data_IF_043357330547
#
_entry.id   IF_043357330547
#
_cell.length_a   1.000
_cell.length_b   1.000
_cell.length_c   1.000
_cell.angle_alpha   90.00
_cell.angle_beta   90.00
_cell.angle_gamma   90.00
#
_symmetry.space_group_name_H-M   'P 1'
#
loop_
_entity.id
_entity.type
_entity.pdbx_description
1 polymer ?
#
# COMPACT_ATOMS: atom_id res chain seq x y z
N UNK A 1 -15.90 -58.48 -32.74
CA UNK A 1 -16.49 -59.21 -33.85
C UNK A 1 -15.68 -60.52 -33.92
N UNK A 2 -15.85 -61.39 -34.33
CA UNK A 2 -14.70 -62.73 -34.14
C UNK A 2 -13.94 -62.45 -35.46
N UNK A 3 -14.50 -61.59 -36.48
CA UNK A 3 -13.43 -61.36 -38.07
C UNK A 3 -12.39 -60.40 -37.57
N UNK A 4 -12.79 -59.15 -36.64
CA UNK A 4 -11.75 -58.26 -36.21
C UNK A 4 -10.85 -58.95 -35.25
N UNK A 5 -10.99 -59.98 -34.81
CA UNK A 5 -10.20 -60.54 -33.83
C UNK A 5 -9.28 -61.47 -34.82
N UNK A 6 -10.11 -62.54 -35.65
CA UNK A 6 -8.74 -62.48 -36.62
C UNK A 6 -8.15 -62.10 -37.39
N UNK A 7 -8.34 -60.62 -37.62
CA UNK A 7 -7.93 -59.79 -38.88
C UNK A 7 -7.00 -58.91 -37.85
N UNK A 8 -6.94 -58.69 -36.58
CA UNK A 8 -6.45 -58.19 -35.71
C UNK A 8 -4.60 -59.29 -35.75
N UNK A 9 -5.01 -60.45 -35.51
CA UNK A 9 -4.25 -61.53 -34.78
C UNK A 9 -3.15 -62.35 -36.04
N UNK A 10 -3.83 -62.04 -37.38
CA UNK A 10 -3.45 -61.99 -38.80
C UNK A 10 -2.42 -60.58 -39.23
N UNK A 11 -3.23 -59.50 -39.01
CA UNK A 11 -1.99 -58.16 -39.81
C UNK A 11 -1.30 -57.72 -38.31
N UNK A 12 -1.57 -57.83 -37.26
CA UNK A 12 -0.52 -57.61 -36.11
C UNK A 12 -1.70 -55.94 -35.71
N UNK A 13 -2.87 -56.14 -36.19
CA UNK A 13 -3.21 -54.77 -36.15
C UNK A 13 -4.25 -55.16 -34.49
N UNK A 14 -4.22 -53.82 -33.50
CA UNK A 14 -5.44 -54.03 -32.51
C UNK A 14 -7.27 -54.17 -32.66
N UNK A 15 -7.31 -54.20 -31.74
CA UNK A 15 -9.01 -54.96 -32.29
C UNK A 15 -9.86 -53.44 -32.73
N UNK A 16 -9.16 -52.41 -32.09
CA UNK A 16 -10.17 -51.38 -32.69
C UNK A 16 -9.74 -50.72 -33.98
N UNK A 17 -8.44 -50.92 -34.06
CA UNK A 17 -8.04 -50.62 -35.82
C UNK A 17 -8.68 -51.79 -36.80
N UNK A 18 -8.89 -52.85 -36.28
CA UNK A 18 -9.36 -53.73 -37.43
C UNK A 18 -10.79 -53.85 -37.56
N UNK A 19 -11.67 -53.41 -36.25
CA UNK A 19 -12.99 -52.58 -36.50
C UNK A 19 -12.99 -51.32 -37.25
N UNK A 20 -12.37 -50.46 -37.23
CA UNK A 20 -12.44 -49.42 -38.09
C UNK A 20 -12.34 -49.68 -39.41
N UNK A 21 -11.50 -50.60 -40.28
CA UNK A 21 -10.93 -51.03 -41.08
C UNK A 21 -12.19 -51.50 -41.91
N UNK A 22 -13.11 -52.49 -41.19
CA UNK A 22 -14.70 -53.75 -40.80
C UNK A 22 -15.31 -52.36 -41.44
N UNK A 23 -15.58 -51.60 -40.61
CA UNK A 23 -16.35 -50.43 -40.77
C UNK A 23 -16.47 -49.43 -41.80
N UNK A 24 -15.30 -49.40 -42.38
CA UNK A 24 -14.92 -48.72 -43.90
C UNK A 24 -16.20 -48.91 -44.94
N UNK A 25 -16.84 -48.19 -45.48
CA UNK A 25 -17.69 -47.97 -46.76
C UNK A 25 -16.91 -48.47 -47.59
N UNK A 26 -17.25 -49.13 -48.82
CA UNK A 26 -16.76 -49.54 -49.89
C UNK A 26 -16.23 -48.36 -50.89
N UNK A 27 -16.98 -47.25 -50.99
CA UNK A 27 -16.21 -46.41 -51.63
C UNK A 27 -15.07 -45.68 -51.25
N UNK A 28 -14.76 -45.99 -49.80
CA UNK A 28 -13.48 -45.16 -49.49
C UNK A 28 -12.29 -46.14 -49.90
N UNK A 29 -12.41 -47.14 -50.65
CA UNK A 29 -11.71 -47.73 -51.20
C UNK A 29 -11.30 -47.48 -52.79
N UNK A 30 -11.69 -46.65 -53.47
CA UNK A 30 -11.31 -46.12 -54.57
C UNK A 30 -10.31 -45.36 -55.06
N UNK A 31 -9.32 -45.59 -55.71
CA UNK A 31 -8.22 -44.92 -55.81
C UNK A 31 -7.79 -43.65 -55.66
N UNK A 32 -8.88 -42.81 -55.58
CA UNK A 32 -8.41 -41.32 -55.51
C UNK A 32 -8.98 -40.66 -54.04
N UNK A 33 -9.60 -41.69 -52.82
CA UNK A 33 -9.55 -41.68 -51.32
C UNK A 33 -8.31 -42.25 -51.07
N UNK A 34 -7.61 -43.46 -51.35
CA UNK A 34 -6.45 -44.04 -50.92
C UNK A 34 -5.59 -43.03 -51.12
N UNK A 35 -4.95 -42.44 -52.27
CA UNK A 35 -4.45 -41.15 -52.05
C UNK A 35 -4.78 -39.96 -50.85
N UNK A 36 -5.69 -39.38 -51.19
CA UNK A 36 -6.22 -38.76 -49.71
C UNK A 36 -5.92 -39.08 -48.66
N UNK A 37 -6.19 -40.29 -47.96
CA UNK A 37 -5.80 -41.25 -46.95
C UNK A 37 -4.27 -41.42 -46.72
N UNK A 38 -3.44 -41.27 -47.70
CA UNK A 38 -1.87 -41.49 -47.56
C UNK A 38 -1.83 -39.77 -47.56
N UNK A 39 -2.01 -39.06 -47.88
CA UNK A 39 -1.60 -37.63 -48.10
C UNK A 39 -1.99 -37.10 -46.35
N UNK A 40 -2.94 -37.74 -45.93
CA UNK A 40 -3.86 -37.37 -44.38
C UNK A 40 -3.14 -37.93 -43.78
N UNK A 41 -2.41 -39.36 -43.66
CA UNK A 41 -1.30 -40.11 -43.28
C UNK A 41 0.00 -39.09 -43.18
N UNK A 42 0.56 -38.91 -43.70
CA UNK A 42 1.89 -38.73 -44.35
C UNK A 42 1.48 -36.78 -43.43
N UNK A 43 0.63 -36.03 -43.22
CA UNK A 43 0.19 -34.95 -43.00
C UNK A 43 -0.05 -35.11 -41.18
N UNK A 44 -0.08 -36.39 -40.92
CA UNK A 44 -0.48 -36.53 -39.43
C UNK A 44 1.00 -37.00 -38.61
N UNK A 45 1.45 -37.85 -39.65
CA UNK A 45 2.74 -37.87 -39.02
C UNK A 45 3.89 -36.61 -39.02
N UNK A 46 3.74 -35.80 -40.26
CA UNK A 46 4.71 -34.79 -39.71
C UNK A 46 4.23 -33.78 -38.61
N UNK A 47 2.78 -33.62 -38.58
CA UNK A 47 2.68 -33.09 -37.50
C UNK A 47 2.61 -33.64 -35.80
N UNK A 48 2.94 -34.60 -35.79
CA UNK A 48 3.34 -35.56 -34.46
C UNK A 48 4.61 -35.40 -34.52
N UNK A 49 5.65 -35.45 -35.17
CA UNK A 49 7.28 -35.28 -35.17
C UNK A 49 7.30 -33.39 -34.71
N UNK A 50 6.39 -32.50 -35.71
CA UNK A 50 6.51 -31.15 -35.07
C UNK A 50 5.95 -30.81 -33.59
N UNK A 51 5.15 -31.94 -32.85
CA UNK A 51 4.62 -31.26 -31.83
C UNK A 51 5.32 -32.08 -30.77
N UNK A 52 5.95 -33.32 -30.88
CA UNK A 52 7.03 -34.00 -30.12
C UNK A 52 8.73 -33.02 -30.50
N UNK A 53 8.53 -32.33 -31.08
CA UNK A 53 9.43 -31.45 -31.03
C UNK A 53 9.33 -30.03 -30.51
N UNK A 54 8.43 -29.32 -29.88
CA UNK A 54 7.96 -28.26 -29.60
C UNK A 54 8.12 -28.68 -28.05
N UNK A 55 7.78 -30.18 -28.13
CA UNK A 55 7.72 -30.54 -26.43
C UNK A 55 8.97 -30.88 -25.96
N UNK A 56 9.55 -31.42 -26.94
CA UNK A 56 11.00 -31.82 -26.33
C UNK A 56 12.10 -30.36 -26.31
N UNK A 57 11.94 -29.81 -27.25
CA UNK A 57 12.93 -28.61 -27.11
C UNK A 57 12.25 -27.05 -27.16
N UNK A 58 12.86 -26.60 -26.15
CA UNK A 58 12.45 -25.33 -25.45
C UNK A 58 12.54 -23.72 -26.56
N UNK A 59 13.42 -24.42 -27.31
CA UNK A 59 13.50 -23.23 -28.28
C UNK A 59 12.55 -23.28 -29.18
N UNK A 60 11.83 -24.85 -29.76
CA UNK A 60 10.93 -25.00 -30.96
C UNK A 60 9.79 -24.03 -29.97
N UNK A 61 9.66 -24.93 -29.07
CA UNK A 61 8.06 -24.00 -28.05
C UNK A 61 7.95 -22.09 -28.13
N UNK A 62 9.82 -21.63 -27.82
CA UNK A 62 9.66 -20.59 -27.99
C UNK A 62 9.46 -19.58 -29.42
N UNK A 63 9.77 -20.40 -30.43
CA UNK A 63 9.32 -19.64 -31.42
C UNK A 63 8.07 -20.44 -31.95
N UNK A 64 7.12 -20.70 -31.32
CA UNK A 64 5.73 -20.94 -31.66
C UNK A 64 5.52 -19.45 -31.26
N UNK A 65 5.66 -19.35 -29.96
CA UNK A 65 5.47 -18.44 -28.97
C UNK A 65 5.56 -17.11 -29.87
N UNK A 66 6.76 -16.95 -30.53
CA UNK A 66 7.50 -15.61 -31.31
C UNK A 66 6.38 -15.64 -32.46
N UNK A 67 5.93 -16.62 -33.17
CA UNK A 67 5.34 -16.30 -34.24
C UNK A 67 4.18 -16.13 -33.73
N UNK A 68 2.76 -16.22 -32.76
CA UNK A 68 1.82 -16.08 -32.18
C UNK A 68 1.97 -14.48 -31.98
N UNK A 69 2.76 -14.40 -31.12
CA UNK A 69 3.04 -12.83 -30.76
C UNK A 69 3.34 -11.93 -31.88
N UNK A 70 4.06 -12.49 -32.74
CA UNK A 70 4.60 -11.59 -34.56
C UNK A 70 2.75 -11.56 -35.11
N UNK A 71 2.17 -12.31 -35.31
CA UNK A 71 0.91 -12.11 -35.73
C UNK A 71 0.03 -11.45 -34.89
N UNK A 72 -0.13 -11.42 -33.49
CA UNK A 72 -0.84 -10.44 -33.18
C UNK A 72 -0.15 -9.30 -33.42
N UNK A 73 1.08 -8.86 -33.08
CA UNK A 73 1.42 -7.41 -33.75
C UNK A 73 1.36 -6.88 -34.83
N UNK A 74 1.54 -7.89 -35.97
CA UNK A 74 0.59 -7.61 -37.03
C UNK A 74 -0.67 -7.19 -37.00
N UNK A 75 -1.51 -7.64 -36.75
CA UNK A 75 -3.00 -7.42 -36.82
C UNK A 75 -3.12 -6.16 -35.73
N UNK A 76 -2.74 -5.97 -34.48
CA UNK A 76 -2.92 -5.03 -33.84
C UNK A 76 -2.12 -3.87 -33.18
N UNK A 77 -1.40 -3.94 -34.05
CA UNK A 77 -0.12 -2.86 -33.80
C UNK A 77 -0.67 -1.43 -34.45
N UNK A 78 0.03 -0.64 -33.15
CA UNK A 78 -0.80 0.73 -32.91
C UNK A 78 0.73 1.44 -32.85
N UNK A 79 0.33 3.25 -33.80
CA UNK A 79 1.42 3.82 -33.30
C UNK A 79 1.53 4.41 -32.14
N UNK A 80 2.99 4.40 -31.54
CA UNK A 80 3.03 4.97 -30.66
C UNK A 80 2.76 6.06 -30.17
N UNK A 81 1.59 6.36 -29.10
CA UNK A 81 0.86 7.65 -28.52
C UNK A 81 1.99 8.56 -28.24
N UNK A 82 2.58 7.90 -27.20
CA UNK A 82 3.68 8.81 -26.66
C UNK A 82 4.46 9.37 -27.33
N UNK A 83 4.90 10.75 -27.84
CA UNK A 83 6.10 11.81 -28.38
C UNK A 83 6.78 11.79 -27.28
N UNK A 84 7.77 11.30 -27.94
CA UNK A 84 9.50 11.58 -27.37
C UNK A 84 10.05 12.87 -27.98
N UNK A 85 9.59 13.63 -26.96
CA UNK A 85 10.57 15.25 -27.06
C UNK A 85 12.16 14.84 -26.43
N UNK A 86 12.69 15.49 -27.14
CA UNK A 86 14.38 15.60 -26.65
C UNK A 86 14.17 17.05 -26.48
N UNK A 87 13.38 17.30 -25.30
CA UNK A 87 13.61 18.23 -24.16
C UNK A 87 15.09 17.90 -23.73
N UNK A 88 15.81 19.37 -23.69
CA UNK A 88 16.66 19.02 -22.91
C UNK A 88 16.69 18.90 -21.09
N UNK A 89 17.56 17.75 -20.36
CA UNK A 89 17.21 17.81 -19.14
C UNK A 89 16.52 18.69 -18.85
N UNK A 90 15.34 18.67 -17.97
CA UNK A 90 15.07 19.45 -16.51
C UNK A 90 15.90 19.29 -15.89
N UNK A 91 16.59 19.61 -15.36
CA UNK A 91 17.31 19.40 -14.36
C UNK A 91 16.20 19.86 -12.79
N UNK A 92 16.00 18.82 -12.68
CA UNK A 92 15.04 18.82 -11.11
C UNK A 92 16.16 19.49 -9.75
N UNK A 93 16.05 20.87 -10.33
CA UNK A 93 16.70 21.46 -8.87
C UNK A 93 15.48 21.32 -7.79
N UNK A 94 15.62 20.38 -6.64
CA UNK A 94 15.42 20.08 -5.36
C UNK A 94 15.09 21.84 -4.94
N UNK A 95 14.29 22.77 -4.88
CA UNK A 95 14.04 23.17 -3.99
C UNK A 95 14.21 22.91 -2.93
N UNK A 96 15.20 23.25 -1.99
CA UNK A 96 15.36 22.66 -0.56
C UNK A 96 14.80 23.90 0.38
N UNK A 97 13.29 22.97 0.49
CA UNK A 97 12.68 23.92 1.67
C UNK A 97 13.64 24.26 3.07
N UNK A 98 13.87 25.92 2.84
CA UNK A 98 14.86 25.96 4.25
C UNK A 98 13.97 26.33 5.24
N UNK A 99 14.88 25.63 6.78
CA UNK A 99 14.07 24.82 7.46
C UNK A 99 13.97 26.43 7.88
N UNK A 100 12.65 26.55 8.55
CA UNK A 100 12.11 27.75 9.59
C UNK A 100 11.26 27.24 10.78
N UNK A 101 11.83 28.08 11.78
CA UNK A 101 10.87 27.41 13.34
C UNK A 101 9.48 28.31 12.57
N UNK A 102 8.61 27.47 13.59
CA UNK A 102 6.48 27.98 13.18
C UNK A 102 6.18 27.55 14.89
N UNK A 103 5.60 28.18 14.75
CA UNK A 103 4.48 28.07 16.07
C UNK A 103 3.20 27.16 15.51
N UNK A 104 3.32 25.88 16.32
CA UNK A 104 2.06 24.75 15.50
C UNK A 104 1.09 25.08 16.95
N UNK A 105 -0.48 25.72 16.25
CA UNK A 105 -1.61 26.09 17.27
C UNK A 105 -2.64 24.98 16.89
N UNK A 106 -3.10 24.75 17.96
CA UNK A 106 -4.18 23.65 18.13
C UNK A 106 -5.21 24.02 18.98
N UNK A 107 -6.41 24.56 18.65
CA UNK A 107 -7.47 25.35 19.95
C UNK A 107 -8.20 23.48 20.43
N UNK A 108 -9.28 24.37 21.35
CA UNK A 108 -10.33 23.00 21.99
C UNK A 108 -10.88 22.54 21.24
N UNK A 109 -10.89 22.63 19.75
CA UNK A 109 -12.16 21.95 19.12
C UNK A 109 -11.30 20.73 17.96
N UNK A 110 -9.84 20.55 18.17
CA UNK A 110 -9.25 20.48 17.19
C UNK A 110 -8.82 20.76 16.13
N UNK A 111 -9.02 22.16 15.99
CA UNK A 111 -8.29 23.05 14.40
C UNK A 111 -7.34 23.36 14.70
N UNK A 112 -6.66 23.08 13.89
CA UNK A 112 -4.70 23.23 13.48
C UNK A 112 -4.22 24.25 12.78
N UNK A 113 -3.69 25.50 12.77
CA UNK A 113 -2.51 26.05 12.09
C UNK A 113 -1.14 26.59 12.86
N UNK A 114 0.01 26.58 11.39
CA UNK A 114 0.76 27.27 11.77
C UNK A 114 1.14 28.45 11.85
N UNK A 115 1.84 29.33 12.47
CA UNK A 115 2.15 30.57 12.36
C UNK A 115 3.70 31.08 12.46
N UNK A 116 4.53 31.84 11.91
CA UNK A 116 5.78 31.97 12.15
C UNK A 116 5.89 32.84 13.44
N UNK A 117 7.32 32.97 13.77
CA UNK A 117 7.88 32.79 15.09
C UNK A 117 7.76 34.58 15.18
N UNK A 118 7.44 35.54 14.73
CA UNK A 118 7.22 37.12 14.64
C UNK A 118 5.60 37.16 14.79
N UNK A 119 4.62 36.49 14.26
CA UNK A 119 3.33 36.43 14.28
C UNK A 119 3.23 35.81 15.41
N UNK A 120 3.51 35.40 15.95
CA UNK A 120 3.23 34.44 17.43
C UNK A 120 3.89 35.37 18.29
N UNK A 121 4.70 35.75 18.77
CA UNK A 121 5.86 37.04 19.50
C UNK A 121 4.42 37.61 19.53
N UNK A 122 4.16 38.42 18.41
CA UNK A 122 2.71 39.57 18.56
C UNK A 122 1.16 39.10 19.58
N UNK A 123 1.44 37.90 19.11
CA UNK A 123 -0.07 37.81 19.75
C UNK A 123 0.21 36.53 20.66
N UNK A 124 1.08 36.29 21.64
CA UNK A 124 1.02 35.64 22.32
C UNK A 124 0.05 35.34 23.30
N UNK A 125 -0.26 36.38 23.50
CA UNK A 125 -1.69 36.40 25.05
C UNK A 125 -2.41 35.45 24.70
N UNK A 126 -3.21 35.89 23.35
CA UNK A 126 -4.22 35.39 22.43
C UNK A 126 -3.93 34.12 22.39
N UNK A 127 -2.71 33.62 21.71
CA UNK A 127 -2.65 31.80 21.31
C UNK A 127 -2.98 31.29 22.31
N UNK A 128 -2.30 31.75 23.72
CA UNK A 128 -2.39 30.87 24.52
C UNK A 128 -3.68 30.68 25.39
N UNK A 129 -4.36 31.64 24.91
CA UNK A 129 -5.78 31.64 25.91
C UNK A 129 -6.84 31.27 25.09
N UNK A 130 -6.34 31.28 23.25
CA UNK A 130 -7.24 30.66 22.12
C UNK A 130 -7.19 28.86 22.03
N UNK A 131 -5.92 28.41 22.29
CA UNK A 131 -5.52 27.81 21.76
C UNK A 131 -5.17 26.60 22.86
N UNK A 132 -5.74 24.80 22.90
CA UNK A 132 -4.93 24.10 24.15
C UNK A 132 -3.85 23.65 23.97
N UNK A 133 -2.84 23.41 22.99
CA UNK A 133 -1.76 23.20 22.59
C UNK A 133 -0.98 24.46 21.70
N UNK A 134 -0.09 25.00 22.54
CA UNK A 134 1.37 25.57 21.28
C UNK A 134 2.56 25.53 21.59
N UNK A 135 2.94 24.72 20.53
CA UNK A 135 4.43 24.27 20.80
C UNK A 135 5.25 24.94 19.39
N UNK A 136 6.61 25.10 20.10
CA UNK A 136 7.37 25.40 18.56
C UNK A 136 7.86 24.07 17.29
N UNK A 137 8.01 24.00 16.24
CA UNK A 137 7.80 23.25 15.28
C UNK A 137 9.19 23.82 14.66
N UNK A 138 9.91 22.78 13.37
CA UNK A 138 10.03 22.65 12.22
C UNK A 138 8.91 23.18 11.26
N UNK A 139 9.21 23.87 9.73
CA UNK A 139 8.36 23.94 8.95
C UNK A 139 8.24 22.49 8.67
N UNK A 140 9.79 21.68 8.14
CA UNK A 140 9.89 20.90 7.40
C UNK A 140 9.79 19.41 8.40
N UNK A 141 9.27 19.70 9.72
CA UNK A 141 8.69 18.88 10.85
C UNK A 141 7.68 17.89 10.49
N UNK A 142 7.57 17.50 11.84
CA UNK A 142 5.96 16.30 12.14
C UNK A 142 5.45 16.78 13.81
N UNK A 143 4.33 17.00 13.76
CA UNK A 143 3.63 17.01 14.89
C UNK A 143 3.39 15.33 15.29
N UNK A 144 3.21 15.46 16.86
CA UNK A 144 2.55 13.88 17.00
C UNK A 144 1.32 14.47 18.41
N UNK A 145 0.41 13.31 17.69
CA UNK A 145 -1.10 13.41 18.66
C UNK A 145 -1.09 12.62 18.93
N UNK A 146 -1.16 12.84 20.43
CA UNK A 146 -2.10 11.20 21.52
C UNK A 146 -3.29 11.68 22.16
N UNK A 147 -4.06 10.26 21.79
CA UNK A 147 -5.40 10.15 22.00
C UNK A 147 -5.79 9.28 23.31
N UNK A 148 -7.09 9.72 23.84
CA UNK A 148 -7.42 8.58 24.84
C UNK A 148 -7.66 7.14 24.75
N UNK A 149 -7.80 6.78 23.30
CA UNK A 149 -7.53 5.59 22.65
C UNK A 149 -6.17 4.36 22.41
N UNK A 150 -4.87 5.57 23.01
CA UNK A 150 -3.81 5.04 23.27
C UNK A 150 -3.00 4.85 22.13
N UNK A 151 -3.78 5.61 20.74
CA UNK A 151 -2.88 5.78 19.65
C UNK A 151 -2.09 7.38 19.48
N UNK A 152 -1.23 7.05 18.73
CA UNK A 152 -0.20 8.20 18.10
C UNK A 152 -0.39 8.21 16.87
N UNK A 153 -0.78 9.56 16.33
CA UNK A 153 -0.76 9.67 15.05
C UNK A 153 0.43 10.87 15.04
N UNK A 154 0.85 11.47 13.40
CA UNK A 154 1.59 12.23 12.86
C UNK A 154 1.59 12.84 12.19
N UNK A 155 1.39 13.70 11.72
CA UNK A 155 1.25 14.35 10.56
C UNK A 155 2.24 15.80 9.99
N UNK A 156 2.99 16.16 8.94
CA UNK A 156 4.04 16.41 8.36
C UNK A 156 3.12 18.12 9.15
N UNK A 157 4.00 19.33 9.53
CA UNK A 157 3.87 20.37 9.01
C UNK A 157 3.61 21.32 7.84
N UNK A 158 4.52 20.77 7.10
CA UNK A 158 4.22 20.76 5.87
C UNK A 158 2.70 21.00 5.70
N UNK A 159 1.37 20.22 5.83
CA UNK A 159 0.29 19.53 5.67
C UNK A 159 -0.40 20.51 6.30
N UNK A 160 -0.43 21.20 7.07
CA UNK A 160 -1.08 22.40 7.81
C UNK A 160 -0.97 23.82 7.40
N UNK A 161 -1.83 24.90 7.39
CA UNK A 161 -2.43 26.06 7.15
C UNK A 161 -0.86 26.47 7.63
N UNK A 162 -0.46 27.61 6.71
CA UNK A 162 0.69 28.04 7.41
C UNK A 162 0.40 29.66 6.95
N UNK A 163 -0.11 30.70 8.13
CA UNK A 163 -0.30 32.03 7.66
C UNK A 163 -0.71 33.21 8.66
N UNK A 164 -1.34 34.27 8.36
CA UNK A 164 -1.23 35.04 9.84
C UNK A 164 -2.42 34.53 10.95
N UNK A 165 -2.04 34.89 11.72
CA UNK A 165 -2.94 34.60 13.49
C UNK A 165 -4.48 34.29 13.20
N UNK A 166 -4.59 35.06 12.35
CA UNK A 166 -6.53 34.90 12.18
C UNK A 166 -7.17 34.07 11.14
N UNK A 167 -5.82 33.45 10.23
CA UNK A 167 -6.21 32.57 8.88
C UNK A 167 -6.75 31.61 9.56
N UNK A 168 -7.98 31.12 8.66
CA UNK A 168 -8.75 29.88 8.74
C UNK A 168 -7.69 28.97 9.38
N UNK A 169 -8.44 27.57 10.37
CA UNK A 169 -7.33 26.86 10.68
C UNK A 169 -8.31 25.71 10.31
N UNK A 170 -7.62 24.50 10.08
CA UNK A 170 -8.39 23.28 9.56
C UNK A 170 -8.59 22.21 10.67
N UNK A 171 -9.59 21.51 10.56
CA UNK A 171 -9.60 20.12 11.20
C UNK A 171 -8.17 19.04 11.41
N UNK A 172 -7.82 18.45 12.16
CA UNK A 172 -6.97 17.47 12.78
C UNK A 172 -7.29 16.54 11.65
N UNK A 173 -8.90 15.97 11.69
CA UNK A 173 -9.33 15.05 10.91
C UNK A 173 -8.86 15.10 9.32
N UNK A 174 -8.84 16.20 8.93
CA UNK A 174 -8.55 16.55 7.46
C UNK A 174 -6.85 16.20 7.44
N UNK A 175 -6.06 16.16 8.18
CA UNK A 175 -4.34 15.87 7.95
C UNK A 175 -4.11 14.94 8.39
N UNK A 176 -4.95 14.03 9.45
CA UNK A 176 -4.44 12.89 9.93
C UNK A 176 -5.44 12.07 10.20
N UNK A 177 -5.43 10.58 10.69
CA UNK A 177 -5.96 9.76 10.42
C UNK A 177 -7.14 9.60 12.10
N UNK A 178 -7.03 10.83 12.73
CA UNK A 178 -7.38 11.50 13.91
C UNK A 178 -9.22 11.38 13.77
N UNK A 179 -9.84 10.73 14.42
CA UNK A 179 -11.51 11.20 13.99
C UNK A 179 -11.83 11.89 15.53
N UNK A 180 -12.32 12.58 15.37
CA UNK A 180 -12.82 13.96 16.45
C UNK A 180 -13.58 13.31 17.07
N UNK A 181 -14.93 12.37 16.40
CA UNK A 181 -16.32 11.91 16.79
C UNK A 181 -16.03 10.63 17.78
N UNK A 182 -14.97 9.93 17.65
CA UNK A 182 -14.54 8.79 18.53
C UNK A 182 -13.35 8.82 19.28
N UNK A 183 -12.45 9.73 19.04
CA UNK A 183 -11.01 10.11 19.91
C UNK A 183 -10.89 11.34 20.45
N UNK A 184 -10.34 11.62 21.86
CA UNK A 184 -10.09 12.57 22.53
C UNK A 184 -8.26 13.00 21.88
N UNK A 185 -8.20 13.99 21.73
CA UNK A 185 -6.71 14.83 21.68
C UNK A 185 -6.18 14.93 23.04
N UNK A 186 -5.66 14.47 23.56
CA UNK A 186 -4.79 13.93 25.19
C UNK A 186 -3.61 15.09 25.34
N UNK A 187 -2.44 14.73 24.15
CA UNK A 187 -1.38 15.50 24.31
C UNK A 187 -1.05 15.91 22.73
N UNK A 188 -0.40 17.37 22.26
CA UNK A 188 0.27 17.50 20.91
C UNK A 188 1.79 18.17 20.89
N UNK A 189 2.56 17.68 20.58
CA UNK A 189 3.69 18.25 20.60
C UNK A 189 4.33 18.23 19.02
N UNK A 190 5.76 18.52 19.04
CA UNK A 190 6.48 18.05 18.02
C UNK A 190 7.56 16.82 18.15
N UNK A 191 7.39 16.41 17.08
CA UNK A 191 8.41 15.23 17.05
C UNK A 191 9.88 15.26 17.44
N UNK A 192 10.74 16.68 17.09
CA UNK A 192 11.75 16.88 17.45
C UNK A 192 12.40 17.18 18.84
N UNK A 193 11.06 17.25 19.75
CA UNK A 193 11.35 17.08 21.05
C UNK A 193 10.81 16.33 21.96
N UNK A 194 10.01 15.27 21.22
CA UNK A 194 9.83 14.32 22.03
C UNK A 194 11.18 13.53 22.46
N UNK A 195 12.06 13.34 21.95
CA UNK A 195 13.51 13.26 22.36
C UNK A 195 13.94 13.63 23.36
N UNK A 196 13.76 14.74 23.92
CA UNK A 196 14.26 15.36 24.91
C UNK A 196 13.39 15.09 26.27
N UNK A 197 12.09 14.25 26.28
CA UNK A 197 11.21 13.93 27.34
C UNK A 197 10.78 12.69 27.39
N UNK A 198 10.24 12.20 28.35
CA UNK A 198 9.80 11.54 28.92
C UNK A 198 8.55 11.59 29.02
N UNK A 199 7.41 10.47 28.46
CA UNK A 199 5.99 10.65 28.59
C UNK A 199 5.44 9.88 30.21
N UNK A 200 4.38 10.48 30.64
CA UNK A 200 3.68 9.52 31.50
C UNK A 200 2.26 9.16 30.61
N UNK A 201 2.27 8.01 31.05
CA UNK A 201 0.56 7.69 30.29
C UNK A 201 -0.03 7.36 31.59
N UNK A 202 -0.88 7.88 31.96
CA UNK A 202 -2.28 7.70 32.93
C UNK A 202 -3.30 6.92 32.63
N UNK A 203 -3.99 5.82 32.77
CA UNK A 203 -5.26 5.33 32.15
C UNK A 203 -6.24 5.33 33.16
N UNK A 204 -7.53 5.36 32.82
CA UNK A 204 -8.95 5.37 33.55
C UNK A 204 -8.69 4.75 34.66
N UNK A 205 -8.52 3.44 34.72
CA UNK A 205 -8.79 2.05 35.15
C UNK A 205 -7.34 2.13 36.37
N UNK A 206 -6.14 3.57 36.43
CA UNK A 206 -5.16 3.69 37.27
C UNK A 206 -4.04 2.98 36.95
N UNK A 207 -3.88 2.73 36.01
CA UNK A 207 -2.68 2.20 35.20
C UNK A 207 -1.57 3.28 34.95
N UNK A 208 -0.44 3.10 34.98
CA UNK A 208 0.89 4.33 34.60
C UNK A 208 1.84 3.48 33.53
N UNK A 209 2.29 4.28 33.05
CA UNK A 209 3.54 3.94 32.02
C UNK A 209 4.48 5.19 31.85
N UNK A 210 5.56 4.99 31.99
CA UNK A 210 6.39 6.30 31.86
C UNK A 210 7.28 5.40 30.54
N UNK A 211 7.08 6.44 29.62
CA UNK A 211 8.09 5.54 28.14
C UNK A 211 9.19 6.85 27.47
N UNK A 212 10.23 6.52 27.33
CA UNK A 212 10.82 7.31 26.56
C UNK A 212 10.23 7.75 25.12
N UNK A 213 10.41 9.75 24.91
CA UNK A 213 9.93 10.05 23.49
C UNK A 213 10.45 9.96 22.27
N UNK A 214 11.68 9.02 22.45
CA UNK A 214 12.49 8.74 21.51
C UNK A 214 11.64 7.57 20.81
N UNK A 215 11.46 6.59 21.81
CA UNK A 215 10.09 5.77 20.90
C UNK A 215 9.04 5.95 19.90
N UNK A 216 9.01 7.04 20.10
CA UNK A 216 7.57 7.32 19.27
C UNK A 216 8.20 8.57 18.48
N UNK A 217 9.50 8.40 18.32
CA UNK A 217 10.37 8.71 16.31
C UNK A 217 9.89 8.13 15.66
N UNK A 218 8.95 8.18 15.18
CA UNK A 218 8.86 6.93 13.86
C UNK A 218 8.17 7.72 12.92
N UNK A 219 8.63 7.10 11.17
CA UNK A 219 7.72 7.73 10.23
C UNK A 219 6.55 7.00 9.76
N UNK A 220 6.01 5.77 10.79
CA UNK A 220 4.51 5.90 10.06
C UNK A 220 3.59 7.16 11.00
N UNK A 221 2.67 7.27 9.80
CA UNK A 221 1.43 8.05 9.83
C UNK A 221 0.47 7.77 11.42
N UNK A 222 0.34 6.40 11.78
CA UNK A 222 -0.35 5.69 12.79
C UNK A 222 0.40 4.81 13.53
N UNK A 223 0.47 4.67 15.00
CA UNK A 223 1.29 3.76 15.96
C UNK A 223 0.30 3.35 17.05
N UNK A 224 0.43 2.57 17.62
CA UNK A 224 -0.35 2.12 18.84
C UNK A 224 0.94 2.98 19.72
N UNK A 225 0.17 3.74 20.56
CA UNK A 225 1.84 4.28 21.66
C UNK A 225 1.46 3.75 23.04
N UNK A 226 -0.14 3.04 23.76
CA UNK A 226 -0.06 2.12 24.77
C UNK A 226 -0.81 0.95 24.33
N UNK A 227 -0.58 -0.43 24.56
CA UNK A 227 -1.68 -1.12 24.62
C UNK A 227 -2.57 -1.04 26.09
N UNK A 228 -3.83 -0.91 25.76
CA UNK A 228 -5.33 -0.94 27.06
C UNK A 228 -5.54 -2.09 27.10
N UNK A 229 -6.19 -1.99 28.31
CA UNK A 229 -6.81 -3.27 28.40
C UNK A 229 -8.49 -3.45 27.96
N UNK A 230 -9.20 -3.96 28.15
CA UNK A 230 -10.23 -4.05 27.28
C UNK A 230 -11.38 -3.09 28.26
N UNK A 231 -11.90 -1.98 27.76
CA UNK A 231 -12.64 -1.06 28.28
C UNK A 231 -11.86 -0.19 29.33
N UNK A 232 -10.19 -0.15 28.55
CA UNK A 232 -9.70 1.10 29.41
C UNK A 232 -9.40 1.95 28.47
N UNK A 233 -8.99 3.14 29.04
CA UNK A 233 -8.84 4.62 28.03
C UNK A 233 -7.86 5.14 28.83
N UNK A 234 -6.85 5.74 27.81
CA UNK A 234 -5.59 6.84 28.18
C UNK A 234 -6.64 8.46 29.10
N UNK A 235 -6.62 8.15 30.44
CA UNK A 235 -6.75 10.01 30.79
C UNK A 235 -6.00 10.51 30.90
N UNK A 236 -4.44 10.73 30.86
CA UNK A 236 -3.65 11.76 30.37
C UNK A 236 -2.37 11.07 29.96
N UNK A 237 -2.24 12.27 29.24
CA UNK A 237 -0.72 12.08 28.46
C UNK A 237 -0.20 13.06 29.08
N UNK A 238 1.28 12.96 29.80
CA UNK A 238 1.85 14.60 30.31
C UNK A 238 3.73 13.87 29.72
N UNK A 239 4.37 15.25 29.72
CA UNK A 239 5.58 15.17 29.77
C UNK A 239 6.12 15.06 31.29
N UNK A 240 6.87 14.00 31.79
CA UNK A 240 7.88 13.78 32.47
C UNK A 240 8.57 15.42 32.65
N UNK A 241 8.41 15.84 33.68
CA UNK A 241 9.51 16.91 34.57
C UNK A 241 9.92 17.06 35.66
N UNK A 242 10.59 15.57 35.58
CA UNK A 242 11.22 15.39 37.38
C UNK A 242 10.25 15.74 38.50
N UNK A 243 9.39 15.08 38.62
CA UNK A 243 8.47 15.15 39.20
C UNK A 243 8.36 14.07 40.35
N UNK A 244 8.86 14.61 41.89
CA UNK A 244 8.85 13.42 42.84
C UNK A 244 7.65 12.69 42.97
N UNK A 245 6.18 12.79 42.97
CA UNK A 245 5.53 12.40 42.93
C UNK A 245 3.86 12.81 41.74
N UNK A 246 3.78 11.53 41.69
CA UNK A 246 2.12 11.30 40.97
C UNK A 246 0.95 11.10 41.79
N UNK A 247 0.04 12.04 41.68
CA UNK A 247 -1.04 12.23 42.62
C UNK A 247 -2.50 11.59 41.60
N UNK A 248 -2.66 10.37 41.82
CA UNK A 248 -4.15 9.98 41.28
C UNK A 248 -5.27 9.61 42.36
N UNK A 249 -6.33 10.37 42.06
CA UNK A 249 -7.46 10.72 42.59
C UNK A 249 -8.48 10.25 41.77
N UNK A 250 -8.87 9.16 42.88
CA UNK A 250 -10.58 7.99 42.09
C UNK A 250 -11.43 9.20 41.74
N UNK A 251 -12.59 9.13 41.58
CA UNK A 251 -13.89 9.48 41.84
C UNK A 251 -14.58 9.52 43.39
N UNK A 252 -14.28 8.55 43.81
CA UNK A 252 -14.82 8.33 45.22
C UNK A 252 -13.47 8.87 46.46
N UNK A 253 -12.88 9.53 46.14
CA UNK A 253 -11.69 10.19 46.91
C UNK A 253 -10.47 9.37 47.43
N UNK A 254 -10.51 8.40 46.60
CA UNK A 254 -9.16 7.79 47.50
C UNK A 254 -8.02 8.02 46.57
#
# INVERSE_FOLDING_TARGET
TKQASVMAAQLCFTENQANAILDMRLYKLIGLEIEALIKEHEETIANIYRYEDILERKSAMAQVIINELDALKKEYSQKRRTVIDNCEEVVFEEKKIEEAPAYCLIDRFGYTRCVDVATFERNQEAAFAENRFVFLVKNTGRICLFTNTGQLYTVKVSDLPFGKFRDKAIPLDNVSNFDSTREQLLLAVGQSDLNLYRLLFVTKQGMTKMVDGGEFDVMKRTVAATKLQEGDEVANVCVYQDQKYIILQSKEGF
#
